data_IF_508833456577
#
_entry.id   IF_508833456577
#
_cell.length_a   1.000
_cell.length_b   1.000
_cell.length_c   1.000
_cell.angle_alpha   90.00
_cell.angle_beta   90.00
_cell.angle_gamma   90.00
#
_symmetry.space_group_name_H-M   'P 1'
#
loop_
_entity.id
_entity.type
_entity.pdbx_description
1 polymer ?
#
# COMPACT_ATOMS: atom_id res chain seq x y z
N UNK A 1 21.54 -38.44 -27.76
CA UNK A 1 21.68 -37.24 -27.44
C UNK A 1 20.49 -36.53 -27.69
N UNK A 2 19.76 -36.17 -26.14
CA UNK A 2 18.95 -35.63 -26.45
C UNK A 2 18.18 -35.46 -24.96
N UNK A 3 19.15 -35.10 -24.32
CA UNK A 3 18.64 -34.39 -22.43
C UNK A 3 18.88 -33.16 -21.68
N UNK A 4 19.44 -32.23 -23.07
CA UNK A 4 20.03 -30.84 -22.37
C UNK A 4 18.74 -30.02 -22.17
N UNK A 5 17.50 -29.73 -23.14
CA UNK A 5 16.45 -29.26 -23.53
C UNK A 5 16.00 -28.92 -22.49
N UNK A 6 15.62 -29.63 -21.33
CA UNK A 6 14.92 -29.74 -19.67
C UNK A 6 14.90 -28.40 -19.08
N UNK A 7 16.86 -28.39 -18.36
CA UNK A 7 17.17 -27.56 -17.70
C UNK A 7 17.32 -25.89 -18.11
N UNK A 8 17.56 -25.94 -19.52
CA UNK A 8 17.50 -24.14 -19.78
C UNK A 8 16.33 -23.77 -20.16
N UNK A 9 15.08 -24.52 -20.47
CA UNK A 9 13.69 -24.19 -20.20
C UNK A 9 13.50 -23.50 -18.93
N UNK A 10 13.69 -24.71 -18.24
CA UNK A 10 13.48 -24.17 -16.39
C UNK A 10 14.52 -23.41 -15.96
N UNK A 11 15.52 -23.33 -16.45
CA UNK A 11 16.56 -21.81 -16.20
C UNK A 11 15.72 -20.41 -17.03
N UNK A 12 15.32 -20.62 -17.97
CA UNK A 12 14.88 -19.61 -18.74
C UNK A 12 13.72 -18.75 -18.42
N UNK A 13 12.77 -19.60 -17.50
CA UNK A 13 11.29 -19.61 -16.89
C UNK A 13 11.83 -18.90 -15.67
N UNK A 14 12.16 -19.29 -15.02
CA UNK A 14 12.76 -19.18 -13.27
C UNK A 14 13.37 -17.97 -13.80
N UNK A 15 12.45 -16.43 -13.26
CA UNK A 15 13.27 -15.52 -13.04
C UNK A 15 13.90 -14.90 -12.11
N UNK A 16 15.28 -14.62 -11.96
CA UNK A 16 15.93 -14.31 -10.65
C UNK A 16 15.12 -13.90 -9.23
N UNK A 17 14.54 -12.87 -9.97
CA UNK A 17 13.13 -12.54 -8.72
C UNK A 17 12.02 -13.40 -8.09
N UNK A 18 11.35 -14.48 -8.95
CA UNK A 18 11.06 -15.22 -8.85
C UNK A 18 11.91 -16.52 -7.90
N UNK A 19 13.15 -16.29 -7.57
CA UNK A 19 14.38 -17.61 -6.87
C UNK A 19 13.68 -16.64 -5.25
N UNK A 20 14.45 -15.32 -5.06
CA UNK A 20 14.54 -14.63 -4.21
C UNK A 20 13.07 -14.37 -3.48
N UNK A 21 11.94 -14.63 -3.48
CA UNK A 21 10.73 -14.02 -3.67
C UNK A 21 9.72 -15.51 -3.02
N UNK A 22 10.47 -16.53 -3.66
CA UNK A 22 10.13 -17.81 -3.62
C UNK A 22 10.91 -18.22 -1.67
N UNK A 23 12.40 -18.04 -1.82
CA UNK A 23 12.69 -18.15 -1.17
C UNK A 23 12.44 -16.89 0.67
N UNK A 24 12.09 -15.97 0.43
CA UNK A 24 11.24 -15.11 1.32
C UNK A 24 10.08 -15.71 1.92
N UNK A 25 8.83 -16.20 0.82
CA UNK A 25 7.86 -16.71 1.18
C UNK A 25 8.24 -17.95 2.67
N UNK A 26 9.09 -18.91 1.68
CA UNK A 26 9.40 -20.09 2.20
C UNK A 26 9.97 -19.69 4.13
N UNK A 27 10.98 -19.08 3.42
CA UNK A 27 11.65 -18.87 5.01
C UNK A 27 10.13 -18.24 6.10
N UNK A 28 9.67 -17.19 5.66
CA UNK A 28 8.70 -16.34 6.50
C UNK A 28 7.41 -17.72 7.12
N UNK A 29 7.39 -18.80 5.97
CA UNK A 29 6.39 -19.66 6.60
C UNK A 29 6.93 -20.82 7.28
N UNK A 30 8.91 -21.35 6.97
CA UNK A 30 9.75 -22.00 8.16
C UNK A 30 9.43 -21.56 9.77
N UNK A 31 9.65 -20.48 9.44
CA UNK A 31 9.88 -19.20 10.81
C UNK A 31 8.30 -19.24 11.28
N UNK A 32 7.07 -19.23 10.63
CA UNK A 32 5.78 -19.23 11.08
C UNK A 32 5.19 -20.72 11.85
N UNK A 33 5.57 -21.81 10.91
CA UNK A 33 5.53 -23.30 11.45
C UNK A 33 6.36 -23.88 12.16
N UNK A 34 7.53 -23.64 11.98
CA UNK A 34 8.59 -24.50 12.44
C UNK A 34 9.62 -26.09 11.56
N UNK A 35 8.76 -25.45 10.33
CA UNK A 35 9.11 -26.80 8.96
C UNK A 35 8.52 -25.65 7.88
N UNK A 36 9.28 -26.40 6.91
CA UNK A 36 8.64 -25.75 5.54
C UNK A 36 8.12 -26.80 4.91
N UNK A 37 6.58 -26.09 4.21
CA UNK A 37 5.32 -27.30 4.37
C UNK A 37 5.93 -27.78 2.71
N UNK A 38 5.11 -29.08 2.61
CA UNK A 38 5.31 -29.58 1.62
C UNK A 38 5.03 -28.88 0.46
N UNK A 39 5.81 -28.71 -0.29
CA UNK A 39 5.18 -27.50 -1.62
C UNK A 39 5.83 -28.62 -2.74
N UNK A 40 4.77 -29.11 -3.40
CA UNK A 40 5.22 -29.50 -4.85
C UNK A 40 5.28 -28.69 -5.85
N UNK A 41 6.77 -28.77 -6.67
CA UNK A 41 6.60 -27.73 -7.51
C UNK A 41 5.77 -28.04 -8.64
N UNK A 42 4.80 -27.29 -8.64
CA UNK A 42 3.38 -27.39 -9.73
C UNK A 42 4.67 -26.20 -10.91
N UNK A 43 4.02 -26.93 -12.43
CA UNK A 43 4.63 -26.09 -13.18
C UNK A 43 3.75 -24.64 -13.45
N UNK A 44 4.48 -23.15 -13.32
CA UNK A 44 3.41 -22.44 -13.33
C UNK A 44 4.05 -21.12 -12.51
N UNK A 45 5.18 -21.11 -11.77
CA UNK A 45 6.08 -20.25 -10.72
C UNK A 45 6.39 -20.95 -8.88
N UNK A 46 7.91 -20.90 -8.53
CA UNK A 46 8.10 -21.66 -7.51
C UNK A 46 7.08 -20.85 -6.75
N UNK A 47 7.11 -19.51 -6.78
CA UNK A 47 6.81 -18.43 -5.36
C UNK A 47 5.47 -19.04 -5.46
N UNK A 48 4.43 -19.30 -6.22
CA UNK A 48 2.82 -18.92 -5.54
C UNK A 48 2.40 -19.35 -5.09
N UNK A 49 2.92 -21.19 -5.34
CA UNK A 49 2.09 -21.49 -3.56
C UNK A 49 3.22 -21.55 -2.70
N UNK A 50 3.63 -21.61 -1.99
CA UNK A 50 4.39 -20.70 -0.79
C UNK A 50 3.30 -19.20 -0.22
N UNK A 51 3.54 -18.70 -1.53
CA UNK A 51 3.34 -16.94 -1.25
C UNK A 51 1.40 -17.58 -0.79
N UNK A 52 0.78 -18.10 -2.01
CA UNK A 52 -0.48 -18.65 -1.53
C UNK A 52 -1.08 -19.33 0.06
N UNK A 53 0.01 -20.54 0.28
CA UNK A 53 -0.07 -20.80 1.73
C UNK A 53 -0.03 -19.35 3.27
N UNK A 54 1.22 -18.94 2.76
CA UNK A 54 1.67 -17.69 3.41
C UNK A 54 0.73 -16.70 3.60
N UNK A 55 0.02 -16.02 2.35
CA UNK A 55 -0.94 -15.41 2.32
C UNK A 55 -1.91 -15.83 3.29
N UNK A 56 -3.04 -16.96 2.86
CA UNK A 56 -3.91 -16.92 4.28
C UNK A 56 -4.03 -17.78 5.40
N UNK A 57 -2.45 -17.94 5.74
CA UNK A 57 -2.01 -17.65 6.99
C UNK A 57 -2.40 -16.22 7.88
N UNK A 58 -1.01 -15.58 7.54
CA UNK A 58 -1.56 -13.88 7.36
C UNK A 58 -2.59 -13.31 7.57
N UNK A 59 -3.37 -13.81 6.57
CA UNK A 59 -4.83 -13.00 7.14
C UNK A 59 -5.73 -13.50 7.83
N UNK A 60 -5.87 -15.03 8.28
CA UNK A 60 -5.78 -15.29 9.69
C UNK A 60 -5.68 -14.53 10.97
N UNK A 61 -4.32 -14.52 10.91
CA UNK A 61 -3.52 -13.90 11.76
C UNK A 61 -3.77 -11.86 12.13
N UNK A 62 -3.88 -11.71 11.20
CA UNK A 62 -3.80 -10.03 11.01
C UNK A 62 -4.88 -9.82 10.91
N UNK A 63 -6.66 -10.46 11.04
CA UNK A 63 -7.68 -9.90 11.12
C UNK A 63 -8.06 -9.20 12.08
N UNK A 64 -8.70 -7.78 12.56
CA UNK A 64 -9.49 -7.36 11.51
C UNK A 64 -8.42 -6.06 10.77
N UNK A 65 -7.17 -6.01 10.32
CA UNK A 65 -6.61 -5.54 9.61
C UNK A 65 -6.93 -5.31 8.35
N UNK A 66 -6.97 -3.95 7.75
CA UNK A 66 -7.18 -3.67 6.15
C UNK A 66 -6.41 -4.24 5.40
N UNK A 67 -6.88 -4.45 4.41
CA UNK A 67 -5.82 -5.33 3.31
C UNK A 67 -5.93 -4.88 1.92
N UNK A 68 -5.56 -4.86 1.38
CA UNK A 68 -6.10 -4.36 -0.56
C UNK A 68 -6.70 -5.06 -1.30
N UNK A 69 -7.77 -4.11 -1.62
CA UNK A 69 -9.36 -4.05 -2.34
C UNK A 69 -9.30 -5.57 -2.80
N UNK A 70 -8.42 -6.06 -3.90
CA UNK A 70 -8.77 -7.56 -4.05
C UNK A 70 -9.13 -8.53 -3.20
N UNK A 71 -7.38 -8.35 -2.07
CA UNK A 71 -8.25 -9.47 -0.92
C UNK A 71 -9.01 -9.26 0.13
N UNK A 72 -9.28 -7.63 0.59
CA UNK A 72 -10.47 -7.79 1.26
C UNK A 72 -11.78 -8.23 1.14
N UNK A 73 -12.12 -8.42 -0.48
CA UNK A 73 -13.20 -9.12 -1.21
C UNK A 73 -13.37 -10.27 -0.77
N UNK A 74 -12.24 -11.28 -1.25
CA UNK A 74 -11.64 -12.41 -0.86
C UNK A 74 -12.16 -13.09 0.65
N UNK A 75 -12.43 -12.28 1.38
CA UNK A 75 -12.21 -12.15 2.88
C UNK A 75 -13.68 -11.85 3.24
N UNK A 76 -14.45 -11.23 2.35
CA UNK A 76 -15.22 -10.93 2.99
C UNK A 76 -17.22 -12.03 2.14
N UNK A 77 -17.84 -12.45 3.58
CA UNK A 77 -18.54 -13.39 2.80
C UNK A 77 -19.56 -13.52 2.12
N UNK A 78 -19.85 -12.15 1.91
CA UNK A 78 -21.04 -11.67 1.48
C UNK A 78 -20.05 -11.03 0.07
N UNK A 79 -19.28 -10.77 -0.06
CA UNK A 79 -18.75 -10.51 -1.81
C UNK A 79 -18.31 -11.70 -2.76
N UNK A 80 -19.45 -11.37 -3.77
CA UNK A 80 -19.24 -13.03 -4.56
C UNK A 80 -17.70 -13.16 -5.33
N UNK A 81 -16.70 -12.48 -4.95
CA UNK A 81 -15.59 -12.83 -5.48
C UNK A 81 -14.65 -13.54 -4.21
N UNK A 82 -15.62 -13.27 -3.04
CA UNK A 82 -15.25 -14.31 -1.78
C UNK A 82 -14.62 -15.76 -2.31
N UNK A 83 -13.56 -16.10 -0.99
CA UNK A 83 -13.09 -17.29 -1.08
C UNK A 83 -12.65 -18.17 -0.24
N UNK A 84 -13.62 -19.52 0.33
CA UNK A 84 -13.88 -19.60 1.65
C UNK A 84 -12.16 -19.94 2.19
N UNK A 85 -12.03 -20.08 3.28
CA UNK A 85 -10.89 -20.57 3.96
C UNK A 85 -10.39 -22.17 3.47
N UNK A 86 -9.78 -22.27 2.11
CA UNK A 86 -9.35 -23.64 1.59
C UNK A 86 -7.76 -24.11 1.95
N UNK A 87 -7.25 -23.22 2.98
CA UNK A 87 -6.40 -23.70 3.75
C UNK A 87 -4.62 -22.89 2.62
N UNK A 88 -5.24 -22.66 1.16
CA UNK A 88 -4.66 -21.48 0.18
C UNK A 88 -5.44 -20.85 -0.15
N UNK A 89 -4.50 -19.40 -0.11
CA UNK A 89 -5.21 -18.35 -0.23
C UNK A 89 -4.91 -18.15 -2.34
N UNK A 90 -5.36 -18.80 -2.97
CA UNK A 90 -5.23 -18.42 -4.46
C UNK A 90 -4.68 -17.02 -5.01
N UNK A 91 -3.49 -16.97 -5.56
CA UNK A 91 -3.42 -15.38 -6.06
C UNK A 91 -3.99 -15.52 -7.44
N UNK A 92 -5.86 -15.12 -7.91
CA UNK A 92 -5.98 -15.35 -8.88
C UNK A 92 -6.05 -14.04 -9.75
N UNK A 93 -5.65 -13.85 -10.76
CA UNK A 93 -5.16 -13.10 -11.58
C UNK A 93 -6.34 -12.07 -12.11
N UNK A 94 -7.09 -12.14 -11.50
CA UNK A 94 -7.57 -10.39 -11.67
C UNK A 94 -7.82 -9.74 -10.56
N UNK A 95 -6.80 -8.95 -10.47
CA UNK A 95 -6.75 -7.88 -9.42
C UNK A 95 -7.19 -6.21 -9.82
N UNK A 96 -8.25 -6.51 -9.43
CA UNK A 96 -8.57 -5.04 -9.40
C UNK A 96 -7.42 -3.73 -9.08
N UNK A 97 -6.78 -3.10 -9.59
CA UNK A 97 -5.18 -2.59 -10.05
C UNK A 97 -5.32 -1.75 -11.11
N UNK A 98 -4.84 -0.31 -10.67
CA UNK A 98 -4.62 0.50 -12.29
C UNK A 98 -2.98 0.48 -12.10
N UNK A 99 -2.41 0.07 -12.80
CA UNK A 99 -0.87 0.65 -13.52
C UNK A 99 -0.32 1.75 -13.73
N UNK A 100 0.01 2.42 -13.55
CA UNK A 100 0.86 3.61 -13.31
C UNK A 100 2.68 3.35 -13.86
N UNK A 101 2.72 3.86 -14.82
CA UNK A 101 4.15 3.69 -15.71
C UNK A 101 4.37 4.88 -16.32
N UNK A 102 5.83 5.06 -17.30
CA UNK A 102 5.91 6.35 -17.78
C UNK A 102 6.78 5.38 -19.06
N UNK A 103 6.44 5.83 -20.22
CA UNK A 103 6.91 5.41 -21.36
C UNK A 103 8.77 4.99 -21.20
N UNK A 104 9.38 4.18 -22.09
CA UNK A 104 10.66 4.11 -21.97
C UNK A 104 11.07 3.71 -20.44
N UNK A 105 10.65 3.60 -20.01
CA UNK A 105 10.62 3.07 -18.08
C UNK A 105 10.47 1.80 -18.26
N UNK A 106 11.40 1.09 -17.54
CA UNK A 106 10.92 -0.54 -17.67
C UNK A 106 9.82 -0.58 -15.67
N UNK A 107 9.93 0.26 -14.98
CA UNK A 107 9.49 0.24 -13.43
C UNK A 107 7.90 0.19 -13.53
N UNK A 108 7.20 -0.76 -13.09
CA UNK A 108 5.59 0.14 -13.36
C UNK A 108 5.06 0.25 -11.52
N UNK A 109 4.38 0.87 -11.34
CA UNK A 109 3.55 1.14 -9.80
C UNK A 109 2.22 0.71 -10.31
N UNK A 110 1.74 0.32 -9.18
CA UNK A 110 0.06 -0.51 -8.92
C UNK A 110 -0.48 0.57 -7.96
N UNK A 111 -1.72 0.46 -8.31
CA UNK A 111 -2.76 1.30 -7.22
C UNK A 111 -3.93 0.68 -7.05
N UNK A 112 -4.29 0.19 -6.21
CA UNK A 112 -5.38 -0.57 -5.71
C UNK A 112 -7.32 0.32 -5.60
N UNK A 113 -8.10 0.02 -6.17
CA UNK A 113 -9.23 1.00 -5.60
C UNK A 113 -9.53 1.25 -4.70
N UNK A 114 -8.68 1.13 -3.47
CA UNK A 114 -9.05 1.60 -2.33
C UNK A 114 -7.60 2.49 -1.88
N UNK A 115 -6.65 2.14 -2.74
CA UNK A 115 -5.88 3.58 -2.77
C UNK A 115 -4.79 2.60 -2.50
N UNK A 116 -4.55 1.38 -1.74
CA UNK A 116 -2.80 0.95 -1.71
C UNK A 116 -2.54 1.06 -2.93
N UNK A 117 -0.66 1.03 -2.53
CA UNK A 117 0.08 1.30 -4.00
C UNK A 117 1.38 0.89 -3.77
N UNK A 118 2.42 0.15 -4.84
CA UNK A 118 3.08 -0.07 -4.63
C UNK A 118 4.05 -0.18 -6.26
N UNK A 119 5.20 -0.84 -5.64
CA UNK A 119 5.68 -0.98 -6.92
C UNK A 119 6.19 -2.20 -7.52
N UNK A 120 6.52 -3.16 -8.38
CA UNK A 120 6.92 -4.36 -8.74
C UNK A 120 6.19 -5.41 -7.78
N UNK A 121 6.68 -6.35 -7.29
CA UNK A 121 6.14 -7.23 -6.02
C UNK A 121 6.51 -6.85 -4.06
N UNK A 122 6.82 -5.32 -4.38
CA UNK A 122 7.74 -5.03 -3.01
C UNK A 122 6.22 -4.64 -2.43
N UNK A 123 6.35 -4.32 -0.92
CA UNK A 123 5.39 -4.24 0.02
C UNK A 123 4.44 -2.81 -0.59
N UNK A 124 3.38 -2.99 0.10
CA UNK A 124 2.26 -1.74 -0.09
C UNK A 124 2.59 -0.95 0.91
N UNK A 125 1.88 0.57 0.37
CA UNK A 125 1.86 1.46 1.57
C UNK A 125 0.16 2.05 1.08
N UNK A 126 -0.47 2.19 2.18
CA UNK A 126 -1.92 2.66 2.09
C UNK A 126 -1.92 3.95 2.94
N UNK A 127 -3.00 4.73 3.02
CA UNK A 127 -3.34 5.59 3.66
C UNK A 127 -4.92 5.31 4.44
N UNK A 128 -4.44 5.73 5.88
CA UNK A 128 -5.36 6.07 6.94
C UNK A 128 -5.56 7.15 7.41
N UNK A 129 -7.15 7.64 7.45
CA UNK A 129 -7.33 8.66 8.26
C UNK A 129 -8.69 8.55 9.79
N UNK A 130 -8.51 9.55 9.95
CA UNK A 130 -9.27 9.67 11.22
C UNK A 130 -9.40 10.57 12.10
N UNK A 131 -10.29 10.50 13.12
CA UNK A 131 -10.31 11.96 14.29
C UNK A 131 -9.68 11.34 15.34
N UNK A 132 -9.72 12.38 15.91
CA UNK A 132 -8.48 12.44 17.51
C UNK A 132 -9.16 11.10 18.19
N UNK A 133 -10.30 10.46 17.98
CA UNK A 133 -11.32 9.68 18.72
C UNK A 133 -11.32 8.16 18.37
N UNK A 134 -10.02 7.88 18.20
CA UNK A 134 -10.01 6.50 17.49
C UNK A 134 -11.13 5.69 16.81
N UNK A 135 -12.07 6.67 15.80
CA UNK A 135 -12.56 6.49 14.75
C UNK A 135 -11.45 6.58 13.21
N UNK A 136 -10.83 5.72 12.79
CA UNK A 136 -10.03 5.09 11.83
C UNK A 136 -10.21 4.50 11.12
N UNK A 137 -9.81 4.89 9.33
CA UNK A 137 -10.83 4.59 8.38
C UNK A 137 -9.50 4.69 7.58
N UNK A 138 -10.09 3.06 6.45
CA UNK A 138 -9.49 3.40 4.83
C UNK A 138 -9.93 3.47 4.13
N UNK A 139 -9.92 3.83 3.12
CA UNK A 139 -10.68 3.55 1.68
C UNK A 139 -11.12 2.30 1.11
N UNK A 140 -12.34 2.32 0.45
CA UNK A 140 -12.56 0.40 0.24
C UNK A 140 -13.74 0.64 1.46
N UNK A 141 -14.51 -0.56 1.29
CA UNK A 141 -15.11 -0.85 1.49
C UNK A 141 -14.43 -1.88 2.82
N UNK A 142 -14.58 -1.08 4.21
CA UNK A 142 -14.08 -1.98 5.38
C UNK A 142 -14.89 -3.41 5.24
N UNK A 143 -14.37 -4.81 5.71
CA UNK A 143 -15.48 -5.94 5.75
C UNK A 143 -16.54 -5.30 6.51
N UNK A 144 -17.24 -5.76 6.19
CA UNK A 144 -19.21 -6.14 6.67
C UNK A 144 -19.40 -5.83 8.21
N UNK A 145 -19.03 -5.44 8.79
CA UNK A 145 -19.07 -5.89 10.18
C UNK A 145 -20.76 -5.02 10.26
N UNK A 146 -21.83 -5.81 10.98
CA UNK A 146 -22.79 -5.30 11.43
C UNK A 146 -23.59 -4.69 11.90
N UNK A 147 -22.40 -3.25 12.02
CA UNK A 147 -22.90 -2.38 12.27
C UNK A 147 -22.76 -1.02 11.22
N UNK A 148 -21.99 -1.28 10.26
CA UNK A 148 -21.20 -0.49 8.88
C UNK A 148 -22.52 -0.81 7.82
N UNK A 149 -23.91 -0.89 7.90
CA UNK A 149 -25.64 -0.68 7.18
C UNK A 149 -25.43 0.45 6.69
N UNK A 150 -24.94 1.78 6.89
CA UNK A 150 -25.09 3.18 6.63
C UNK A 150 -24.10 3.86 6.54
N UNK A 151 -24.89 3.92 4.53
CA UNK A 151 -23.95 5.31 4.00
C UNK A 151 -22.29 4.68 2.66
N UNK A 152 -22.88 3.84 1.87
CA UNK A 152 -22.25 3.80 0.80
C UNK A 152 -22.44 4.32 -0.41
N UNK A 153 -21.84 5.71 0.15
CA UNK A 153 -22.02 6.80 -0.70
C UNK A 153 -20.41 7.51 -1.35
N UNK A 154 -19.67 6.99 -0.90
CA UNK A 154 -18.62 8.11 -0.60
C UNK A 154 -17.01 7.03 -1.17
N UNK A 155 -17.40 6.33 -2.04
CA UNK A 155 -15.64 5.67 -1.66
C UNK A 155 -15.62 5.72 -3.71
N UNK A 156 -14.94 6.22 -4.21
CA UNK A 156 -14.89 6.03 -5.73
C UNK A 156 -13.69 6.53 -5.86
N UNK A 157 -12.80 5.41 -6.73
CA UNK A 157 -11.41 5.44 -7.67
C UNK A 157 -11.95 6.04 -9.07
N UNK A 158 -11.41 7.27 -9.63
CA UNK A 158 -11.65 7.88 -10.94
C UNK A 158 -10.15 8.19 -11.68
N UNK A 159 -10.26 7.99 -12.90
CA UNK A 159 -8.70 8.82 -13.63
C UNK A 159 -8.95 10.45 -13.32
N UNK A 160 -7.87 10.74 -12.83
CA UNK A 160 -7.16 12.28 -13.17
C UNK A 160 -7.87 12.77 -14.13
N UNK A 161 -8.38 14.30 -14.33
CA UNK A 161 -8.33 14.73 -15.64
C UNK A 161 -7.59 15.30 -16.42
N UNK A 162 -6.46 14.86 -15.84
CA UNK A 162 -5.47 15.25 -17.34
C UNK A 162 -4.58 13.86 -16.94
N UNK A 163 -5.67 12.66 -16.61
CA UNK A 163 -4.91 11.13 -18.04
C UNK A 163 -3.86 10.58 -17.36
N UNK A 164 -3.01 11.05 -16.89
CA UNK A 164 -1.63 10.25 -15.87
C UNK A 164 -1.61 10.27 -14.38
N UNK A 165 -2.68 10.70 -13.97
CA UNK A 165 -3.07 10.31 -12.64
C UNK A 165 -4.14 9.31 -11.83
N UNK A 166 -4.11 8.86 -10.81
CA UNK A 166 -5.57 7.92 -10.41
C UNK A 166 -5.71 8.72 -9.23
N UNK A 167 -7.25 9.05 -9.05
CA UNK A 167 -7.59 9.70 -7.74
C UNK A 167 -8.09 8.38 -6.98
N UNK A 168 -8.09 8.40 -5.60
CA UNK A 168 -9.36 7.41 -4.98
C UNK A 168 -10.14 8.50 -3.57
N UNK A 169 -11.14 8.88 -3.69
CA UNK A 169 -11.66 9.34 -2.90
C UNK A 169 -12.18 8.54 -1.72
N UNK A 170 -12.37 8.64 -0.58
CA UNK A 170 -13.37 8.01 0.98
C UNK A 170 -13.88 9.07 1.19
N UNK A 171 -15.24 8.99 1.56
CA UNK A 171 -15.76 9.78 3.46
C UNK A 171 -16.12 8.58 4.03
N UNK A 172 -16.10 9.39 5.60
CA UNK A 172 -16.06 8.58 6.83
C UNK A 172 -15.76 9.31 7.95
N UNK A 173 -16.83 9.30 8.60
CA UNK A 173 -16.74 10.37 10.00
C UNK A 173 -16.75 11.53 9.76
N UNK A 174 -17.59 12.28 9.08
CA UNK A 174 -17.93 13.31 8.32
C UNK A 174 -16.45 14.10 8.27
N UNK A 175 -15.43 13.22 7.92
CA UNK A 175 -13.97 13.63 7.33
C UNK A 175 -14.07 12.91 5.53
N UNK A 176 -13.51 13.68 4.75
CA UNK A 176 -12.95 13.35 3.47
C UNK A 176 -11.42 13.21 3.16
N UNK A 177 -11.10 11.69 2.36
CA UNK A 177 -9.62 11.70 2.25
C UNK A 177 -10.08 11.39 0.57
N UNK A 178 -8.41 12.44 -0.15
CA UNK A 178 -8.60 12.49 -1.62
C UNK A 178 -7.18 11.89 -1.37
N UNK A 179 -7.03 10.67 -2.46
CA UNK A 179 -5.54 10.10 -2.38
C UNK A 179 -4.78 10.23 -3.77
N UNK A 180 -3.90 10.99 -4.40
CA UNK A 180 -4.16 11.60 -5.73
C UNK A 180 -2.30 10.68 -6.30
N UNK A 181 -2.40 9.39 -7.00
CA UNK A 181 -1.26 8.81 -7.51
C UNK A 181 -0.84 8.99 -8.81
N UNK A 182 0.52 9.40 -8.78
CA UNK A 182 0.99 9.52 -10.32
C UNK A 182 2.30 9.46 -10.36
N UNK A 183 3.08 8.63 -11.65
CA UNK A 183 4.43 8.60 -11.56
C UNK A 183 5.19 9.86 -11.53
N UNK A 184 6.58 9.93 -11.05
CA UNK A 184 7.62 10.59 -11.38
C UNK A 184 8.97 10.24 -11.42
N UNK A 185 9.23 10.81 -12.46
CA UNK A 185 11.00 10.44 -12.74
C UNK A 185 11.91 11.42 -11.81
N UNK A 186 13.00 10.78 -10.60
CA UNK A 186 13.77 10.98 -9.86
C UNK A 186 15.16 10.21 -9.69
N UNK A 187 16.46 10.62 -10.08
CA UNK A 187 17.69 10.57 -10.12
C UNK A 187 17.16 9.28 -11.84
N UNK A 188 16.78 9.73 -12.59
CA UNK A 188 16.31 9.08 -13.59
C UNK A 188 15.75 7.49 -13.80
N UNK A 189 14.80 7.30 -12.83
CA UNK A 189 13.96 6.40 -12.06
C UNK A 189 12.66 6.69 -11.72
N UNK A 190 11.52 5.66 -12.14
CA UNK A 190 10.30 6.00 -12.14
C UNK A 190 10.00 5.94 -10.69
N UNK A 191 9.17 6.61 -10.19
CA UNK A 191 9.00 6.75 -8.54
C UNK A 191 7.77 6.56 -8.55
N UNK A 192 6.49 6.73 -7.38
CA UNK A 192 4.91 6.89 -7.09
C UNK A 192 5.12 8.10 -6.38
N UNK A 193 4.52 9.38 -6.31
CA UNK A 193 3.92 10.65 -5.99
C UNK A 193 2.28 10.05 -5.68
N UNK A 194 2.81 10.04 -4.16
CA UNK A 194 1.15 9.73 -3.65
C UNK A 194 0.85 10.86 -2.78
N UNK A 195 0.02 11.95 -3.04
CA UNK A 195 -0.36 12.91 -2.41
C UNK A 195 -1.91 12.86 -1.69
N UNK A 196 -1.94 12.84 -0.29
CA UNK A 196 -3.18 12.42 0.51
C UNK A 196 -3.62 14.16 1.55
N UNK A 197 -4.70 13.89 1.25
CA UNK A 197 -5.71 15.18 1.56
C UNK A 197 -6.53 15.05 2.33
N UNK A 198 -7.04 15.35 4.16
CA UNK A 198 -7.87 15.21 4.50
C UNK A 198 -8.51 16.50 4.61
N UNK A 199 -10.26 16.37 3.99
CA UNK A 199 -10.38 17.85 4.99
C UNK A 199 -12.00 17.36 5.10
N UNK A 200 -12.65 18.52 6.14
CA UNK A 200 -13.89 18.36 6.77
C UNK A 200 -15.17 17.68 5.19
N UNK A 201 -15.63 16.64 5.61
CA UNK A 201 -16.68 16.42 4.97
C UNK A 201 -17.91 17.84 4.65
N UNK A 202 -18.72 17.46 3.84
CA UNK A 202 -19.95 18.25 3.86
C UNK A 202 -21.07 18.20 4.54
N UNK A 203 -20.80 18.55 5.69
CA UNK A 203 -21.84 18.65 7.00
C UNK A 203 -22.37 19.75 6.33
N UNK A 204 -23.97 19.72 6.55
CA UNK A 204 -24.71 20.82 6.27
C UNK A 204 -24.83 22.22 6.92
N UNK A 205 -23.64 23.21 6.69
CA UNK A 205 -24.04 24.80 7.68
C UNK A 205 -22.93 25.52 7.31
N UNK A 206 -22.93 26.96 6.80
CA UNK A 206 -22.22 27.86 6.17
C UNK A 206 -20.86 28.16 6.78
N UNK A 207 -20.30 27.79 8.01
CA UNK A 207 -18.88 27.25 7.97
C UNK A 207 -19.08 26.23 9.41
N UNK A 208 -18.54 25.15 9.05
CA UNK A 208 -18.32 24.07 10.09
C UNK A 208 -17.05 24.30 10.91
N UNK A 209 -16.89 24.48 12.32
CA UNK A 209 -15.93 24.09 13.02
C UNK A 209 -14.74 23.21 12.53
N UNK A 210 -13.33 23.87 12.95
CA UNK A 210 -11.77 22.93 13.03
C UNK A 210 -12.20 22.25 13.76
N UNK A 211 -12.16 20.91 12.86
CA UNK A 211 -12.43 19.74 13.45
C UNK A 211 -10.61 18.94 13.38
N UNK A 212 -10.15 18.04 14.69
CA UNK A 212 -9.06 17.54 14.47
C UNK A 212 -9.22 16.51 13.69
N UNK A 213 -7.86 16.42 12.67
CA UNK A 213 -7.95 15.31 11.52
C UNK A 213 -6.48 14.34 11.82
N UNK A 214 -6.59 13.12 11.33
CA UNK A 214 -4.90 12.57 11.33
C UNK A 214 -5.58 11.86 9.83
N UNK A 215 -3.89 11.33 9.66
CA UNK A 215 -3.26 11.36 8.43
C UNK A 215 -2.18 10.35 8.64
N UNK A 216 -2.17 9.13 8.17
CA UNK A 216 -1.22 8.16 8.35
C UNK A 216 -1.00 7.45 7.25
N UNK A 217 0.51 7.15 6.69
CA UNK A 217 0.77 6.37 5.96
C UNK A 217 1.55 4.96 6.37
N UNK A 218 1.13 3.78 5.99
CA UNK A 218 1.15 2.42 6.91
C UNK A 218 2.04 2.01 5.25
N UNK A 219 2.77 1.07 6.14
CA UNK A 219 3.82 -0.11 5.07
C UNK A 219 3.43 -0.99 5.73
N UNK A 220 2.88 -1.91 4.66
CA UNK A 220 2.14 -3.57 5.05
C UNK A 220 2.87 -4.25 4.47
N UNK A 221 3.27 -5.54 4.74
CA UNK A 221 3.19 -6.48 4.40
C UNK A 221 3.08 -7.32 3.07
N UNK A 222 2.03 -6.65 2.45
CA UNK A 222 0.85 -6.86 1.29
C UNK A 222 1.43 -6.23 0.07
N UNK A 223 1.22 -7.11 -1.25
CA UNK A 223 1.52 -7.02 -2.43
C UNK A 223 0.63 -7.23 -3.46
N UNK A 224 0.92 -6.88 -4.63
CA UNK A 224 -0.05 -7.46 -5.80
C UNK A 224 -0.41 -9.30 -6.15
N UNK A 225 0.06 -9.50 -5.41
CA UNK A 225 -0.08 -11.48 -5.64
C UNK A 225 0.07 -11.71 -4.30
N UNK A 226 -0.36 -10.98 -3.02
CA UNK A 226 -0.71 -11.66 -1.54
C UNK A 226 0.27 -11.24 -0.60
N UNK A 227 0.67 -11.68 0.38
CA UNK A 227 1.74 -11.41 1.23
C UNK A 227 3.17 -11.20 0.51
N UNK A 228 3.90 -10.09 0.64
CA UNK A 228 5.13 -9.43 0.86
C UNK A 228 6.10 -9.46 1.78
N UNK A 229 6.62 -10.54 2.30
CA UNK A 229 7.10 -10.35 3.52
C UNK A 229 8.14 -9.53 3.76
N UNK A 230 8.25 -8.62 5.03
CA UNK A 230 9.25 -7.95 5.37
C UNK A 230 10.33 -8.00 6.69
N UNK A 231 11.38 -8.43 6.70
CA UNK A 231 12.00 -8.99 7.81
C UNK A 231 12.76 -8.05 8.88
N UNK A 232 13.14 -7.08 7.39
CA UNK A 232 13.99 -6.15 8.62
C UNK A 232 13.07 -4.36 7.93
N UNK A 233 12.11 -3.75 9.05
CA UNK A 233 12.09 -2.33 8.49
C UNK A 233 12.38 -1.61 9.36
N UNK A 234 13.42 -0.41 8.62
CA UNK A 234 13.98 0.85 8.56
C UNK A 234 13.47 1.68 8.28
N UNK A 235 13.50 2.53 9.46
CA UNK A 235 13.39 4.20 9.26
C UNK A 235 14.50 4.83 9.54
N UNK A 236 14.88 5.83 8.27
CA UNK A 236 16.16 6.82 9.02
C UNK A 236 15.68 8.18 9.46
N UNK A 237 17.03 8.71 9.94
CA UNK A 237 16.18 10.33 10.52
C UNK A 237 15.43 11.09 9.22
N UNK A 238 15.96 11.19 7.90
CA UNK A 238 15.74 11.95 7.29
C UNK A 238 14.32 10.99 6.53
N UNK A 239 13.70 10.53 7.20
CA UNK A 239 12.18 9.53 6.72
C UNK A 239 12.01 9.07 5.72
N UNK A 240 13.48 8.48 5.19
CA UNK A 240 13.11 7.41 4.52
C UNK A 240 13.30 6.23 4.83
N UNK A 241 12.08 4.98 4.28
CA UNK A 241 11.52 3.84 4.97
C UNK A 241 12.18 2.66 4.30
N UNK A 242 13.09 1.90 4.92
CA UNK A 242 13.41 0.85 3.81
C UNK A 242 13.11 -0.88 4.04
N UNK A 243 12.13 -1.74 3.50
CA UNK A 243 12.22 -2.78 3.91
C UNK A 243 13.14 -3.65 3.35
N UNK A 244 13.60 -4.67 3.67
CA UNK A 244 14.76 -5.31 3.95
C UNK A 244 16.26 -4.99 3.06
N UNK A 245 16.47 -3.56 3.29
CA UNK A 245 17.38 -2.70 2.79
C UNK A 245 16.51 -1.90 1.57
N UNK A 246 15.87 -2.34 0.81
CA UNK A 246 15.02 -1.59 -0.43
C UNK A 246 14.06 -0.62 0.00
N UNK A 247 14.74 0.85 -0.58
CA UNK A 247 13.23 2.02 -0.65
C UNK A 247 12.00 1.66 -0.79
N UNK A 248 11.24 1.78 0.28
CA UNK A 248 9.39 1.62 0.71
C UNK A 248 8.87 2.57 0.23
N UNK A 249 9.45 3.78 1.36
CA UNK A 249 8.33 5.21 1.54
C UNK A 249 9.38 6.38 1.68
N UNK A 250 8.99 7.94 1.16
CA UNK A 250 10.03 8.62 1.19
C UNK A 250 9.10 9.46 2.37
N UNK A 251 8.87 10.29 3.60
CA UNK A 251 8.24 11.35 3.74
C UNK A 251 8.34 12.66 3.61
N UNK A 252 8.05 13.69 2.84
CA UNK A 252 8.83 15.16 2.49
C UNK A 252 8.31 15.66 3.68
N UNK A 253 7.48 15.50 4.63
CA UNK A 253 7.51 16.05 6.29
C UNK A 253 7.62 14.86 7.25
N UNK A 254 8.08 15.00 8.29
CA UNK A 254 8.16 14.34 9.29
C UNK A 254 7.06 14.37 10.11
N UNK A 255 6.49 12.96 10.15
CA UNK A 255 4.92 12.47 10.85
C UNK A 255 5.68 12.88 12.42
N UNK A 256 4.42 13.64 13.07
CA UNK A 256 4.38 13.93 14.43
C UNK A 256 4.42 12.84 16.05
N UNK A 257 3.92 11.03 14.78
CA UNK A 257 4.45 9.98 15.59
C UNK A 257 4.50 8.89 14.78
N UNK A 258 5.09 7.76 15.15
CA UNK A 258 5.62 6.23 14.21
C UNK A 258 5.00 5.43 15.08
N UNK A 259 4.69 4.29 15.09
CA UNK A 259 4.40 2.72 14.99
C UNK A 259 4.89 1.91 13.96
N UNK A 260 5.45 0.83 15.29
CA UNK A 260 6.25 -0.38 14.31
C UNK A 260 5.37 -1.50 15.12
N UNK A 261 5.46 -2.67 14.50
CA UNK A 261 5.22 -3.99 15.32
C UNK A 261 5.85 -5.10 14.16
N UNK A 262 6.00 -5.93 14.53
CA UNK A 262 6.57 -7.19 14.36
C UNK A 262 5.63 -8.47 14.27
N UNK A 263 5.41 -9.69 14.10
CA UNK A 263 5.02 -10.60 14.09
C UNK A 263 4.37 -11.02 16.26
N UNK A 264 3.17 -11.47 16.61
CA UNK A 264 3.41 -11.51 17.83
C UNK A 264 2.97 -10.02 18.66
N UNK A 265 3.22 -9.19 17.81
CA UNK A 265 2.89 -7.57 18.55
C UNK A 265 1.53 -7.26 18.00
N UNK A 266 1.19 -6.19 18.87
CA UNK A 266 -0.43 -6.25 18.65
C UNK A 266 -0.06 -4.86 17.06
N UNK A 267 -1.05 -5.26 16.23
CA UNK A 267 -1.02 -4.13 15.13
C UNK A 267 -0.91 -2.76 15.08
N UNK A 268 -0.26 -1.77 14.51
CA UNK A 268 -0.80 -0.20 13.95
C UNK A 268 -2.06 0.05 14.28
N UNK A 269 -3.03 -0.89 12.74
CA UNK A 269 -4.39 -0.56 13.24
C UNK A 269 -5.01 -0.67 14.02
N UNK A 270 -4.98 -2.11 14.81
CA UNK A 270 -5.56 -2.59 16.09
C UNK A 270 -5.88 -1.40 17.23
N UNK A 271 -4.66 -0.91 17.51
CA UNK A 271 -4.20 -0.04 18.39
C UNK A 271 -4.83 1.75 17.99
N UNK A 272 -4.75 2.06 17.05
CA UNK A 272 -5.62 3.31 16.34
C UNK A 272 -6.92 2.89 16.76
N UNK A 273 -7.80 2.18 15.98
CA UNK A 273 -8.94 1.45 15.88
C UNK A 273 -9.66 1.53 17.22
N UNK A 274 -9.32 1.15 18.13
CA UNK A 274 -9.01 0.96 19.40
C UNK A 274 -9.71 -0.50 20.27
N UNK A 275 -9.17 -1.23 18.95
CA UNK A 275 -9.29 -2.64 19.20
C UNK A 275 -8.36 -3.81 20.12
N UNK A 276 -7.01 -2.50 20.73
CA UNK A 276 -6.15 -2.95 21.54
C UNK A 276 -5.61 -1.68 22.45
N UNK A 277 -5.14 -1.71 23.60
CA UNK A 277 -4.70 -0.40 24.13
C UNK A 277 -3.62 0.24 23.84
N UNK A 278 -4.23 1.31 23.57
CA UNK A 278 -2.99 2.61 23.07
C UNK A 278 -1.62 2.49 23.72
N UNK A 279 -0.74 1.75 22.96
CA UNK A 279 1.06 1.31 23.13
C UNK A 279 1.56 2.76 23.14
N UNK A 280 3.06 3.20 23.60
CA UNK A 280 4.02 3.90 23.72
C UNK A 280 3.68 4.40 21.89
N UNK A 281 3.10 5.70 22.00
CA UNK A 281 3.63 6.36 20.88
C UNK A 281 5.01 6.78 20.69
N UNK A 282 5.82 6.80 19.39
CA UNK A 282 6.91 6.53 19.32
C UNK A 282 7.15 8.06 19.07
N UNK A 283 8.04 9.01 19.60
CA UNK A 283 8.64 10.09 18.72
C UNK A 283 9.10 9.85 17.72
N UNK A 284 9.26 10.44 16.74
CA UNK A 284 9.37 10.28 15.30
C UNK A 284 11.01 10.00 15.13
N UNK A 285 11.66 9.53 14.80
CA UNK A 285 13.47 9.32 14.86
C UNK A 285 13.83 8.06 13.63
N UNK A 286 15.30 7.60 14.13
CA UNK A 286 14.86 6.52 13.57
C UNK A 286 14.31 4.99 13.74
N UNK A 287 14.03 4.02 13.30
CA UNK A 287 13.48 3.05 13.67
C UNK A 287 14.26 1.58 12.95
N UNK A 288 14.90 1.06 13.87
CA UNK A 288 14.94 -0.40 13.62
C UNK A 288 14.21 -1.63 13.81
N UNK A 289 13.47 -2.14 13.04
CA UNK A 289 12.44 -2.93 13.81
C UNK A 289 12.69 -4.23 12.58
N UNK A 290 12.83 -5.93 13.26
CA UNK A 290 13.01 -6.31 12.90
C UNK A 290 12.09 -7.78 13.09
N UNK A 291 11.83 -8.72 12.54
CA UNK A 291 10.64 -10.03 12.04
C UNK A 291 11.28 -11.15 11.71
N UNK A 292 11.39 -12.07 12.14
CA UNK A 292 12.01 -13.48 12.04
C UNK A 292 10.74 -13.66 10.98
N UNK A 293 9.69 -13.91 10.90
CA UNK A 293 8.23 -14.50 10.18
C UNK A 293 8.12 -13.33 9.15
N UNK A 294 8.86 -12.31 9.20
CA UNK A 294 8.97 -11.75 7.55
C UNK A 294 7.29 -10.55 8.03
N UNK A 295 7.25 -10.44 9.22
CA UNK A 295 5.44 -8.81 8.80
C UNK A 295 5.89 -7.95 10.03
N UNK A 296 7.00 -7.08 9.56
CA UNK A 296 7.71 -5.89 10.60
C UNK A 296 6.70 -5.04 9.48
N UNK A 297 5.62 -3.95 10.31
CA UNK A 297 4.41 -3.03 9.53
C UNK A 297 5.14 -2.40 10.06
N UNK A 298 4.87 -1.07 9.58
CA UNK A 298 5.45 0.71 10.38
C UNK A 298 4.15 1.66 10.05
N UNK A 299 4.10 2.57 10.60
CA UNK A 299 3.14 3.90 10.67
C UNK A 299 4.10 4.76 10.49
N UNK A 300 3.91 6.24 9.94
CA UNK A 300 3.92 7.39 10.16
C UNK A 300 2.59 8.40 9.82
N UNK A 301 2.37 9.28 11.58
CA UNK A 301 1.20 10.05 11.64
C UNK A 301 1.59 10.96 11.90
N UNK A 302 0.47 11.34 11.04
CA UNK A 302 0.47 12.92 10.78
C UNK A 302 -0.87 13.53 11.29
N UNK A 303 -0.52 14.86 12.25
CA UNK A 303 -1.54 15.74 13.09
C UNK A 303 -2.15 16.97 12.39
N UNK A 304 -3.41 17.23 12.46
CA UNK A 304 -3.37 18.99 12.38
C UNK A 304 -5.26 18.78 12.43
N UNK A 305 -5.33 20.13 12.06
CA UNK A 305 -7.03 20.40 12.29
C UNK A 305 -7.36 20.60 10.87
N UNK A 306 -8.56 20.45 10.54
CA UNK A 306 -8.80 20.49 9.12
C UNK A 306 -10.29 21.47 9.45
N UNK A 307 -9.96 22.54 8.48
CA UNK A 307 -11.09 23.77 8.71
C UNK A 307 -11.36 23.79 6.73
N UNK A 308 -13.00 24.39 6.39
CA UNK A 308 -13.32 25.06 5.51
C UNK A 308 -12.21 25.18 4.60
N UNK A 309 -12.11 24.53 3.60
CA UNK A 309 -10.94 24.84 2.48
C UNK A 309 -9.19 24.91 3.05
N UNK A 310 -9.12 24.36 4.06
CA UNK A 310 -7.45 24.02 4.99
C UNK A 310 -7.64 22.49 5.21
N UNK A 311 -7.31 21.72 3.71
CA UNK A 311 -7.01 20.50 4.45
C UNK A 311 -6.12 20.14 4.62
N UNK A 312 -5.84 18.80 5.70
CA UNK A 312 -4.32 18.36 6.17
C UNK A 312 -3.82 17.74 5.00
N UNK A 313 -2.81 18.03 4.26
CA UNK A 313 -2.42 17.64 3.28
C UNK A 313 -0.84 16.78 3.41
N UNK A 314 -0.83 15.60 2.91
CA UNK A 314 0.81 15.06 2.91
C UNK A 314 1.40 14.27 1.10
N UNK A 315 2.36 14.22 1.07
CA UNK A 315 3.46 13.93 -0.09
C UNK A 315 3.88 13.00 0.53
N UNK A 316 4.22 12.01 -0.30
CA UNK A 316 5.01 10.80 0.45
C UNK A 316 5.68 10.38 -0.90
N UNK A 317 6.78 9.86 -1.26
CA UNK A 317 7.58 9.13 -2.71
C UNK A 317 7.47 7.85 -1.95
N UNK A 318 6.64 6.59 -3.13
CA UNK A 318 6.88 5.11 -2.56
C UNK A 318 7.70 4.63 -3.72
N UNK A 319 8.69 4.00 -2.99
CA UNK A 319 9.63 3.12 -3.64
C UNK A 319 10.97 4.27 -4.40
N UNK A 320 11.47 5.38 -3.60
CA UNK A 320 12.02 6.14 -4.17
C UNK A 320 13.64 5.43 -4.83
N UNK A 321 14.20 6.44 -5.26
CA UNK A 321 15.67 5.68 -5.71
C UNK A 321 16.53 6.03 -4.21
N UNK A 322 17.60 5.17 -4.19
CA UNK A 322 18.18 5.11 -3.29
C UNK A 322 19.39 6.65 -2.88
N UNK A 323 19.38 7.56 -1.59
CA UNK A 323 20.04 8.52 -1.30
C UNK A 323 19.38 9.56 -1.71
N UNK A 324 17.83 9.30 -2.06
CA UNK A 324 16.70 10.93 -2.34
C UNK A 324 16.47 11.67 -1.25
N UNK A 325 16.67 10.85 -0.10
CA UNK A 325 16.19 11.32 1.38
C UNK A 325 16.72 12.76 1.62
N UNK A 326 18.01 13.13 1.79
CA UNK A 326 18.36 14.45 2.05
C UNK A 326 18.22 15.42 1.15
N UNK A 327 17.93 14.83 -0.05
CA UNK A 327 17.34 16.08 -1.09
C UNK A 327 16.05 16.32 -0.82
N UNK A 328 14.79 15.46 -0.78
CA UNK A 328 13.43 14.91 -0.25
C UNK A 328 13.21 16.16 1.06
N UNK A 329 13.85 16.25 2.22
CA UNK A 329 14.36 16.65 3.48
C UNK A 329 14.65 18.13 3.02
N UNK A 330 15.45 18.61 2.33
CA UNK A 330 15.55 20.23 2.11
C UNK A 330 14.67 20.71 1.33
N UNK A 331 13.93 19.98 0.78
CA UNK A 331 12.98 20.26 -0.47
C UNK A 331 11.44 20.37 0.42
N UNK A 332 10.72 21.46 0.56
CA UNK A 332 9.58 21.28 0.80
C UNK A 332 8.48 20.81 0.15
N UNK A 333 7.32 20.21 0.97
CA UNK A 333 6.32 19.42 0.40
C UNK A 333 5.66 20.20 -0.79
N UNK A 334 5.35 21.63 -0.36
CA UNK A 334 5.00 23.03 -1.77
C UNK A 334 5.83 22.29 -2.89
N UNK A 335 7.77 22.44 -2.88
CA UNK A 335 8.31 22.64 -3.96
C UNK A 335 8.52 21.36 -4.83
N UNK A 336 7.87 19.83 -4.18
CA UNK A 336 8.09 18.79 -4.72
C UNK A 336 6.55 18.33 -5.12
N UNK A 337 5.40 18.82 -4.59
CA UNK A 337 4.45 19.43 -5.87
C UNK A 337 4.31 20.20 -6.38
N UNK A 338 5.16 21.20 -6.69
CA UNK A 338 5.00 22.16 -7.57
C UNK A 338 5.79 21.37 -8.58
N UNK A 339 7.32 20.64 -8.29
CA UNK A 339 8.43 19.71 -9.26
C UNK A 339 7.04 18.91 -9.90
N UNK A 340 6.45 18.29 -9.35
CA UNK A 340 6.13 16.36 -9.55
C UNK A 340 4.54 17.27 -10.42
N UNK A 341 3.80 18.04 -10.30
CA UNK A 341 3.06 19.05 -11.08
C UNK A 341 3.73 19.13 -12.28
N UNK A 342 4.86 20.10 -12.45
CA UNK A 342 6.01 19.94 -13.51
C UNK A 342 6.08 19.10 -14.53
N UNK A 343 6.10 17.81 -13.41
CA UNK A 343 7.20 16.52 -14.11
C UNK A 343 5.49 16.19 -14.91
N UNK A 344 4.17 15.97 -14.13
CA UNK A 344 2.88 15.65 -14.55
C UNK A 344 2.21 16.17 -15.88
N UNK A 345 2.81 17.75 -15.79
CA UNK A 345 2.76 19.03 -17.21
C UNK A 345 3.21 18.14 -18.63
N UNK A 346 4.62 18.14 -17.82
CA UNK A 346 5.57 17.48 -18.91
C UNK A 346 5.28 16.10 -19.78
N UNK A 347 4.60 15.42 -19.20
CA UNK A 347 4.23 13.78 -19.74
C UNK A 347 3.03 13.78 -20.32
N UNK A 348 2.36 14.99 -20.09
CA UNK A 348 0.85 15.66 -20.76
C UNK A 348 1.68 16.30 -21.93
N UNK A 349 2.09 17.04 -21.92
CA UNK A 349 2.83 18.13 -23.18
C UNK A 349 3.42 16.83 -24.18
N UNK A 350 4.16 15.85 -23.85
CA UNK A 350 4.67 14.75 -24.60
C UNK A 350 3.43 13.90 -25.36
N UNK A 351 2.42 13.58 -24.95
CA UNK A 351 1.25 13.08 -25.31
C UNK A 351 1.32 11.63 -24.40
N UNK A 352 1.58 11.24 -23.18
CA UNK A 352 1.32 10.47 -22.09
C UNK A 352 -0.04 10.20 -22.15
N UNK A 353 -0.38 9.11 -22.31
CA UNK A 353 -1.85 8.28 -22.09
C UNK A 353 -2.16 7.11 -20.97
N UNK A 354 -2.73 7.06 -20.05
CA UNK A 354 -2.76 6.25 -19.21
C UNK A 354 -3.79 5.20 -20.03
N UNK A 355 -3.03 3.97 -20.01
CA UNK A 355 -3.38 2.71 -20.70
C UNK A 355 -4.11 1.61 -20.05
N UNK A 356 -5.29 1.54 -19.93
CA UNK A 356 -5.94 0.51 -18.98
C UNK A 356 -5.99 -0.59 -20.19
N UNK A 357 -5.90 -1.90 -18.84
CA UNK A 357 -5.34 -2.99 -19.84
C UNK A 357 -6.90 -3.87 -19.61
N UNK A 358 -7.52 -4.53 -20.68
CA UNK A 358 -8.46 -4.98 -21.79
C UNK A 358 -9.65 -6.03 -20.16
N UNK A 359 -9.30 -6.01 -19.10
CA UNK A 359 -9.94 -6.39 -18.15
C UNK A 359 -10.88 -5.33 -17.28
N UNK A 360 -9.70 -3.82 -17.52
CA UNK A 360 -10.44 -3.37 -16.80
C UNK A 360 -11.64 -1.93 -17.54
N UNK A 361 -11.74 -1.91 -18.74
CA UNK A 361 -12.83 -1.43 -19.20
C UNK A 361 -14.07 -2.05 -19.07
N UNK A 362 -14.29 -2.80 -18.08
CA UNK A 362 -16.01 -2.76 -17.44
C UNK A 362 -16.45 -1.96 -16.36
N UNK A 363 -15.29 -1.08 -16.05
CA UNK A 363 -15.58 0.03 -15.25
C UNK A 363 -16.38 1.36 -15.75
N UNK A 364 -16.35 1.23 -17.42
CA UNK A 364 -16.96 2.38 -17.90
C UNK A 364 -18.29 1.94 -18.48
N UNK A 365 -18.64 0.78 -18.48
CA UNK A 365 -20.69 0.69 -18.78
C UNK A 365 -21.14 0.72 -17.48
#
# INVERSE_FOLDING_TARGET
MRRLSSLARIRRAIRPHDVEETASCARALTALHGRMPEVELIPGGASRLPRAVLTARVLQELEPCPWPWAMSRQLDPDDPACLPPLGLHPVLMARDRTVLGLPGHDRRAWVDPAGWCGVGEGPAVTVWFGDSHHAWHVAGPGRRGAESRGDERGDRQERGRNTVSVSTHAERGGLRLEMTHFPVVLDGRVALALHARVSAGDEAGDEPPPRPAWLAFAIRPAGLEGVAPIFHLERTVDGLWLADGQPVMATTERGDELMVAAHGEVDPWQRLAGQAPAGSLRRPGPIDCRCAVGLARGVELHRGEVRPGQPLARLVIVAPPQGIAPTLVRTTGRSLWVGAQADREGLLQAGCELRLRSHQAVLEA
#
